data_IF_564754198650
#
_entry.id   IF_564754198650
#
_cell.length_a   1.000
_cell.length_b   1.000
_cell.length_c   1.000
_cell.angle_alpha   90.00
_cell.angle_beta   90.00
_cell.angle_gamma   90.00
#
_symmetry.space_group_name_H-M   'P 1'
#
loop_
_entity.id
_entity.type
_entity.pdbx_description
1 polymer ?
#
# COMPACT_ATOMS: atom_id res chain seq x y z
N UNK A 1 -12.98 26.16 -0.30
CA UNK A 1 -13.04 25.57 0.45
C UNK A 1 -11.13 25.21 0.80
N UNK A 2 -10.64 26.40 1.80
CA UNK A 2 -9.22 26.31 2.00
C UNK A 2 -8.97 25.40 2.62
N UNK A 3 -7.73 24.91 2.23
CA UNK A 3 -7.45 24.12 2.54
C UNK A 3 -6.62 24.40 4.11
N UNK A 4 -6.63 24.14 4.90
CA UNK A 4 -5.42 24.50 5.85
C UNK A 4 -5.06 23.10 6.61
N UNK A 5 -3.38 23.51 6.60
CA UNK A 5 -2.57 22.47 6.74
C UNK A 5 -1.99 23.03 8.10
N UNK A 6 -2.01 22.71 9.42
CA UNK A 6 -1.82 22.60 10.40
C UNK A 6 -0.44 22.52 10.90
N UNK A 7 0.64 23.67 11.32
CA UNK A 7 1.67 23.30 11.64
C UNK A 7 2.69 22.35 12.84
N UNK A 8 1.59 22.27 13.70
CA UNK A 8 1.46 21.40 14.71
C UNK A 8 0.28 20.89 14.48
N UNK A 9 0.69 19.26 15.14
CA UNK A 9 0.22 17.75 15.09
C UNK A 9 -0.50 17.80 16.48
N UNK A 10 -1.41 17.38 16.58
CA UNK A 10 -2.32 17.35 17.71
C UNK A 10 -1.04 16.12 18.79
N UNK A 11 -1.79 16.59 19.94
CA UNK A 11 -0.54 15.70 21.10
C UNK A 11 -1.31 13.96 20.81
N UNK A 12 -0.37 12.97 20.67
CA UNK A 12 -0.26 11.48 20.19
C UNK A 12 0.75 11.07 20.83
N UNK A 13 0.33 9.94 21.44
CA UNK A 13 1.21 9.06 22.45
C UNK A 13 2.13 8.35 21.42
N UNK A 14 3.27 7.93 21.31
CA UNK A 14 4.10 7.43 20.56
C UNK A 14 4.79 6.03 21.09
N UNK A 15 4.62 4.97 20.60
CA UNK A 15 5.05 3.73 20.87
C UNK A 15 6.31 3.09 19.78
N UNK A 16 7.37 2.37 20.46
CA UNK A 16 8.50 2.34 19.50
C UNK A 16 8.74 0.73 20.11
N UNK A 17 7.89 -0.35 19.38
CA UNK A 17 7.91 -1.78 20.09
C UNK A 17 9.75 -2.35 19.04
N UNK A 18 9.92 -3.38 19.64
CA UNK A 18 10.88 -3.30 18.85
C UNK A 18 11.44 -5.09 18.41
N UNK A 19 10.10 -5.36 19.08
CA UNK A 19 9.67 -6.87 18.94
C UNK A 19 8.15 -7.32 18.76
N UNK A 20 7.68 -8.09 17.84
CA UNK A 20 7.02 -8.75 17.13
C UNK A 20 5.30 -8.98 18.27
N UNK A 21 6.10 -9.32 19.48
CA UNK A 21 5.09 -9.91 20.51
C UNK A 21 4.76 -8.28 21.21
N UNK A 22 4.79 -7.41 21.21
CA UNK A 22 4.82 -6.08 22.10
C UNK A 22 3.94 -5.35 20.63
N UNK A 23 4.49 -5.25 19.83
CA UNK A 23 3.61 -4.21 18.54
C UNK A 23 2.14 -5.22 18.54
N UNK A 24 2.48 -6.29 18.22
CA UNK A 24 1.19 -7.05 17.82
C UNK A 24 0.15 -6.83 19.47
N UNK A 25 0.67 -6.88 20.18
CA UNK A 25 -0.46 -6.58 21.84
C UNK A 25 -0.77 -5.18 21.88
N UNK A 26 0.11 -4.25 21.26
CA UNK A 26 -0.33 -2.54 21.13
C UNK A 26 -1.58 -2.38 19.77
N UNK A 27 -1.21 -3.27 18.87
CA UNK A 27 -1.95 -3.26 18.12
C UNK A 27 -3.52 -3.71 18.51
N UNK A 28 -3.58 -4.75 19.01
CA UNK A 28 -4.89 -5.05 19.85
C UNK A 28 -5.42 -4.65 20.99
N UNK A 29 -4.20 -3.68 21.68
CA UNK A 29 -4.78 -3.44 23.10
C UNK A 29 -5.50 -1.73 22.30
N UNK A 30 -4.73 -1.03 21.19
CA UNK A 30 -5.35 -0.03 20.91
C UNK A 30 -6.68 -0.03 19.78
N UNK A 31 -6.48 -1.22 19.07
CA UNK A 31 -7.60 -1.29 17.98
C UNK A 31 -7.56 0.25 17.06
N UNK A 32 -9.14 0.40 16.93
CA UNK A 32 -8.93 1.67 15.92
C UNK A 32 -8.15 2.86 16.09
N UNK A 33 -7.88 3.15 17.67
CA UNK A 33 -7.46 3.95 18.27
C UNK A 33 -5.33 4.10 17.77
N UNK A 34 -4.75 3.07 17.70
CA UNK A 34 -3.52 2.96 17.28
C UNK A 34 -3.62 2.72 15.50
N UNK A 35 -2.49 4.29 15.55
CA UNK A 35 -2.34 4.52 14.27
C UNK A 35 -1.00 3.69 14.19
N UNK A 36 -0.90 2.81 13.08
CA UNK A 36 0.66 1.87 12.74
C UNK A 36 1.20 3.13 11.37
N UNK A 37 2.27 2.99 12.08
CA UNK A 37 3.58 3.96 11.45
C UNK A 37 4.74 2.96 10.75
N UNK A 38 4.90 2.98 9.55
CA UNK A 38 5.74 3.04 8.81
C UNK A 38 6.82 3.74 8.58
N UNK A 39 7.07 3.87 7.43
CA UNK A 39 7.73 5.50 6.71
C UNK A 39 7.14 6.75 7.19
N UNK A 40 6.06 6.84 7.31
CA UNK A 40 5.48 8.05 7.66
C UNK A 40 4.93 8.92 6.52
N UNK A 41 5.57 8.58 5.57
CA UNK A 41 4.98 9.44 4.47
C UNK A 41 4.01 9.88 3.58
N UNK A 42 2.69 8.74 3.90
CA UNK A 42 1.31 9.13 3.72
C UNK A 42 0.48 9.23 4.82
N UNK A 43 0.90 9.01 6.66
CA UNK A 43 0.43 9.47 7.53
C UNK A 43 1.06 10.58 8.06
N UNK A 44 1.74 11.28 7.90
CA UNK A 44 2.32 12.75 8.49
C UNK A 44 1.34 13.91 8.07
N UNK A 45 1.12 13.67 6.85
CA UNK A 45 0.10 14.24 6.05
C UNK A 45 -1.41 14.15 5.81
N UNK A 46 -2.15 13.44 6.45
CA UNK A 46 -3.17 13.05 7.35
C UNK A 46 -2.97 13.93 8.32
N UNK A 47 -2.15 13.63 9.47
CA UNK A 47 -2.20 14.05 10.71
C UNK A 47 -2.07 15.86 11.03
N UNK A 48 -1.37 16.30 9.68
CA UNK A 48 -1.17 17.82 9.89
C UNK A 48 -2.38 18.68 9.26
N UNK A 49 -2.75 17.56 8.43
CA UNK A 49 -4.26 18.00 7.88
C UNK A 49 -5.15 18.04 9.09
N UNK A 50 -4.95 17.04 9.80
CA UNK A 50 -6.01 16.76 11.45
C UNK A 50 -7.52 16.30 10.18
N UNK A 51 -6.95 15.51 9.30
CA UNK A 51 -7.86 14.34 8.69
C UNK A 51 -8.17 13.49 9.31
N UNK A 52 -7.35 12.61 10.57
CA UNK A 52 -6.59 11.60 11.26
C UNK A 52 -6.35 12.03 11.93
N UNK A 53 -7.24 11.30 13.51
CA UNK A 53 -6.40 11.95 14.42
C UNK A 53 -6.80 10.57 15.61
N UNK A 54 -5.94 9.80 15.18
CA UNK A 54 -5.55 8.83 16.00
C UNK A 54 -5.08 9.13 17.79
N UNK A 55 -5.52 8.56 18.72
CA UNK A 55 -5.00 8.61 20.57
C UNK A 55 -3.30 8.55 20.66
N UNK A 56 -2.65 6.91 19.41
CA UNK A 56 -1.18 6.73 19.94
C UNK A 56 -1.29 6.36 17.78
N UNK A 57 0.30 6.45 18.50
CA UNK A 57 1.03 5.98 16.57
C UNK A 57 1.50 4.42 17.36
N UNK A 58 1.91 3.45 16.70
CA UNK A 58 2.80 2.73 16.75
C UNK A 58 4.09 2.61 15.76
N UNK A 59 5.23 2.68 16.01
CA UNK A 59 6.28 2.87 14.72
C UNK A 59 6.74 1.77 14.91
N UNK A 60 6.58 1.16 13.74
CA UNK A 60 6.79 -0.22 13.28
C UNK A 60 8.49 -0.85 13.03
N UNK A 61 9.57 0.43 12.52
CA UNK A 61 10.40 0.29 11.81
C UNK A 61 11.71 0.23 12.58
N UNK A 62 11.30 -0.75 14.11
CA UNK A 62 12.18 -0.65 14.80
C UNK A 62 12.58 -2.46 15.02
N UNK A 63 11.09 -2.75 14.64
CA UNK A 63 11.09 -4.75 14.55
C UNK A 63 11.72 -5.34 13.45
N UNK A 64 12.99 -5.78 14.15
CA UNK A 64 14.09 -6.28 12.67
C UNK A 64 13.60 -7.13 12.27
N UNK A 65 12.91 -8.26 12.54
CA UNK A 65 11.86 -9.75 12.34
C UNK A 65 11.53 -9.40 10.91
N UNK A 66 10.59 -7.88 10.54
CA UNK A 66 10.06 -7.11 9.41
C UNK A 66 10.49 -6.33 8.78
N UNK A 67 12.14 -6.74 8.66
CA UNK A 67 12.94 -5.98 8.11
C UNK A 67 13.41 -6.75 6.71
N UNK A 68 13.79 -6.62 5.83
CA UNK A 68 14.34 -7.30 4.57
C UNK A 68 13.78 -7.82 4.00
N UNK A 69 14.74 -8.83 3.03
CA UNK A 69 13.85 -9.66 1.82
C UNK A 69 15.01 -11.02 2.08
N UNK A 70 14.61 -12.51 2.02
CA UNK A 70 15.10 -13.71 2.37
C UNK A 70 14.18 -14.80 1.26
N UNK A 71 15.18 -15.61 1.32
CA UNK A 71 14.41 -16.83 0.50
C UNK A 71 14.05 -17.59 1.09
N UNK A 72 13.00 -18.54 0.91
CA UNK A 72 12.22 -18.95 1.34
C UNK A 72 11.90 -20.42 0.58
N UNK A 73 11.64 -21.07 0.83
CA UNK A 73 11.71 -22.77 -0.20
C UNK A 73 10.81 -22.81 -1.41
N UNK A 74 9.31 -22.05 -1.19
CA UNK A 74 8.54 -21.84 -2.26
C UNK A 74 8.95 -19.97 -2.88
N UNK A 75 9.94 -19.68 -2.62
CA UNK A 75 9.79 -17.94 -2.81
C UNK A 75 10.80 -16.78 -2.47
N UNK A 76 10.46 -15.74 -2.43
CA UNK A 76 10.69 -14.88 -1.09
C UNK A 76 9.97 -14.47 -0.54
N UNK A 77 10.16 -14.15 1.05
CA UNK A 77 9.62 -12.84 2.16
C UNK A 77 10.35 -11.58 2.04
N UNK A 78 9.43 -11.05 2.01
CA UNK A 78 9.63 -9.44 2.10
C UNK A 78 8.88 -8.92 3.24
N UNK A 79 9.87 -8.33 4.36
CA UNK A 79 9.77 -7.63 5.62
C UNK A 79 8.42 -6.58 5.20
N UNK A 80 7.55 -5.97 5.94
CA UNK A 80 6.64 -5.41 5.80
C UNK A 80 7.17 -3.98 5.95
N UNK A 81 8.59 -3.54 6.68
CA UNK A 81 8.95 -2.29 7.11
C UNK A 81 10.18 -2.22 6.12
N UNK A 82 10.70 -3.92 5.29
CA UNK A 82 11.60 -2.98 4.01
C UNK A 82 11.32 -1.64 3.15
N UNK A 83 12.45 -0.82 2.97
CA UNK A 83 12.19 0.58 2.61
C UNK A 83 11.86 0.13 1.02
N UNK A 84 11.01 0.67 0.36
CA UNK A 84 11.30 0.98 -1.31
C UNK A 84 12.53 0.66 -1.92
N UNK A 85 13.21 2.37 -1.15
CA UNK A 85 14.33 1.87 -1.87
C UNK A 85 15.19 0.47 -1.87
N UNK A 86 15.18 -0.12 -0.84
CA UNK A 86 15.67 -1.74 -0.91
C UNK A 86 15.49 -2.64 -1.63
N UNK A 87 14.01 -2.84 -1.83
CA UNK A 87 13.35 -3.59 -2.51
C UNK A 87 13.49 -2.96 -4.24
N UNK A 88 13.91 -1.79 -4.70
CA UNK A 88 14.00 -1.56 -5.88
C UNK A 88 15.65 -2.06 -6.48
N UNK A 89 16.55 -2.11 -5.20
CA UNK A 89 18.02 -2.07 -5.95
C UNK A 89 18.24 -3.75 -5.37
N UNK A 90 17.79 -4.30 -4.62
CA UNK A 90 18.00 -5.69 -3.89
C UNK A 90 18.68 -6.62 -5.46
N UNK A 91 19.53 -7.38 -5.27
CA UNK A 91 19.63 -8.29 -6.64
C UNK A 91 19.04 -9.23 -6.73
N UNK A 92 18.74 -9.96 -6.31
CA UNK A 92 17.34 -10.81 -5.65
C UNK A 92 16.36 -10.67 -6.62
N UNK A 93 15.17 -9.50 -6.21
CA UNK A 93 14.24 -8.68 -6.81
C UNK A 93 14.37 -8.59 -8.38
N UNK A 94 15.69 -7.93 -8.30
CA UNK A 94 15.82 -7.42 -9.60
C UNK A 94 15.81 -8.86 -10.98
N UNK A 95 16.78 -9.67 -10.09
CA UNK A 95 17.20 -10.75 -10.76
C UNK A 95 15.85 -11.54 -11.14
N UNK A 96 14.93 -11.98 -10.46
CA UNK A 96 14.75 -12.75 -10.22
C UNK A 96 12.61 -12.64 -10.52
N UNK A 97 12.43 -11.51 -9.73
CA UNK A 97 11.22 -10.74 -9.48
C UNK A 97 11.37 -9.09 -10.66
N UNK A 98 11.77 -8.50 -11.18
CA UNK A 98 12.01 -7.29 -11.72
C UNK A 98 11.11 -6.49 -12.16
N UNK A 99 9.76 -6.85 -12.45
CA UNK A 99 8.53 -6.06 -11.97
C UNK A 99 8.30 -5.30 -10.36
N UNK A 100 8.68 -6.02 -9.44
CA UNK A 100 8.96 -5.39 -8.42
C UNK A 100 9.28 -4.44 -7.77
N UNK A 101 10.77 -4.63 -8.69
CA UNK A 101 12.09 -3.61 -8.54
C UNK A 101 11.22 -2.37 -9.30
N UNK A 102 11.08 -2.73 -10.49
CA UNK A 102 10.72 -1.60 -11.56
C UNK A 102 9.94 -0.56 -11.03
N UNK A 103 8.12 -1.19 -10.68
CA UNK A 103 7.48 -0.58 -9.54
C UNK A 103 8.05 0.04 -8.16
N UNK A 104 8.57 -0.06 -7.57
CA UNK A 104 9.52 0.35 -6.24
C UNK A 104 10.38 1.28 -7.03
N UNK A 105 10.89 1.29 -7.94
CA UNK A 105 11.79 2.51 -8.85
C UNK A 105 10.81 3.37 -8.96
N UNK A 106 9.52 3.51 -9.55
CA UNK A 106 8.66 4.31 -10.25
C UNK A 106 8.03 5.24 -8.91
N UNK A 107 8.28 4.69 -7.99
CA UNK A 107 6.82 5.30 -6.38
C UNK A 107 7.94 6.47 -5.85
N UNK A 108 6.96 7.43 -6.38
CA UNK A 108 7.28 8.69 -5.96
C UNK A 108 8.94 9.48 -5.88
N UNK A 109 9.76 10.38 -4.83
CA UNK A 109 10.96 10.34 -5.09
C UNK A 109 11.90 9.71 -4.13
N UNK A 110 13.18 9.34 -4.31
CA UNK A 110 14.23 8.85 -3.93
C UNK A 110 13.84 8.68 -2.52
N UNK A 111 13.93 10.31 -1.87
CA UNK A 111 14.03 10.33 -0.28
C UNK A 111 12.66 9.80 0.50
N UNK A 112 11.49 9.68 -0.28
CA UNK A 112 10.27 9.23 -0.21
C UNK A 112 10.44 7.98 -0.27
N UNK A 113 11.02 6.88 -0.56
CA UNK A 113 11.90 5.64 -0.98
C UNK A 113 12.43 5.21 -0.30
N UNK A 114 13.67 5.91 1.08
CA UNK A 114 14.81 5.81 1.31
C UNK A 114 14.05 5.51 2.61
N UNK A 115 12.80 6.31 3.19
CA UNK A 115 12.32 5.67 4.16
C UNK A 115 10.81 4.95 4.27
N UNK A 116 10.03 5.12 3.08
CA UNK A 116 9.14 4.37 2.82
C UNK A 116 8.82 3.30 2.94
N UNK A 117 7.84 2.67 3.55
CA UNK A 117 8.18 0.75 3.80
C UNK A 117 7.19 -0.01 2.65
N UNK A 118 8.03 -0.81 2.73
CA UNK A 118 6.28 -1.94 1.64
C UNK A 118 5.31 -2.01 2.22
N UNK A 119 4.94 -2.04 3.64
CA UNK A 119 3.84 -2.14 4.14
C UNK A 119 2.90 -0.93 4.16
N UNK A 120 3.78 0.64 4.52
CA UNK A 120 3.21 1.96 4.10
C UNK A 120 2.53 1.90 3.17
N UNK A 121 3.64 1.38 2.18
CA UNK A 121 3.16 1.85 0.48
C UNK A 121 1.41 1.30 0.01
N UNK A 122 1.36 -0.20 0.59
CA UNK A 122 0.51 -0.67 -0.05
C UNK A 122 -0.49 -0.50 1.01
N UNK A 123 -0.71 -0.11 2.27
CA UNK A 123 -1.68 0.29 3.14
C UNK A 123 -1.82 2.10 2.78
N UNK A 124 -1.59 2.70 1.91
CA UNK A 124 -1.36 4.35 1.67
C UNK A 124 -2.79 4.02 1.63
N UNK A 125 -3.27 5.74 1.78
CA UNK A 125 -4.76 5.59 1.64
C UNK A 125 -5.29 6.61 0.12
N UNK A 126 -6.44 6.88 -0.16
CA UNK A 126 -6.85 7.00 -1.51
C UNK A 126 -6.14 8.75 -1.55
N UNK A 127 -6.18 9.14 -2.76
CA UNK A 127 -5.19 10.42 -2.89
C UNK A 127 -6.29 11.28 -3.67
N UNK A 128 -8.36 10.81 -3.65
CA UNK A 128 -9.08 11.50 -3.99
C UNK A 128 -8.83 13.04 -3.15
N UNK A 129 -9.12 14.26 -4.02
CA UNK A 129 -8.97 15.45 -3.24
C UNK A 129 -10.13 16.03 -2.27
N UNK A 130 -11.13 15.49 -2.85
CA UNK A 130 -12.39 15.54 -1.92
C UNK A 130 -12.36 15.27 -0.45
N UNK A 131 -11.66 14.03 -0.84
CA UNK A 131 -11.39 13.28 0.81
C UNK A 131 -10.60 13.77 1.80
N UNK A 132 -9.79 13.91 0.50
CA UNK A 132 -7.82 14.79 1.46
C UNK A 132 -8.10 16.11 1.81
N UNK A 133 -9.12 16.94 1.37
CA UNK A 133 -9.67 17.97 1.77
C UNK A 133 -10.88 18.34 3.09
N UNK A 134 -10.88 16.91 3.64
CA UNK A 134 -11.29 17.14 4.39
C UNK A 134 -13.22 16.84 4.57
N UNK A 135 -13.55 16.68 3.42
CA UNK A 135 -15.02 16.78 3.09
C UNK A 135 -15.91 15.63 3.60
N UNK A 136 -17.37 15.74 3.94
CA UNK A 136 -18.12 14.44 4.85
C UNK A 136 -18.45 13.55 3.49
N UNK A 137 -17.31 12.89 2.74
CA UNK A 137 -17.90 12.32 1.60
C UNK A 137 -18.20 10.71 2.04
N UNK A 138 -18.67 9.69 1.15
CA UNK A 138 -19.22 8.57 1.76
C UNK A 138 -17.55 8.09 2.35
N UNK A 139 -16.28 7.76 1.99
CA UNK A 139 -15.01 7.48 2.44
C UNK A 139 -14.75 8.03 3.69
N UNK A 140 -15.13 9.35 4.41
CA UNK A 140 -15.33 9.90 5.74
C UNK A 140 -16.30 9.65 6.48
N UNK A 141 -17.31 8.92 6.19
CA UNK A 141 -18.38 8.67 6.54
C UNK A 141 -19.61 9.51 6.63
N UNK A 142 -19.67 10.41 5.33
CA UNK A 142 -20.52 11.50 4.97
C UNK A 142 -21.77 10.49 4.11
N UNK A 143 -22.56 11.12 3.06
CA UNK A 143 -23.49 10.51 2.60
C UNK A 143 -23.01 11.23 0.87
N UNK A 144 -21.64 11.78 0.69
CA UNK A 144 -22.35 11.68 -0.80
C UNK A 144 -20.71 11.66 -1.36
N UNK A 145 -20.86 11.21 -2.55
CA UNK A 145 -19.31 11.27 -3.23
C UNK A 145 -19.80 12.57 -4.70
N UNK A 146 -18.40 13.49 -3.87
CA UNK A 146 -18.38 14.61 -4.66
C UNK A 146 -17.83 14.32 -6.22
N UNK A 147 -16.61 13.28 -6.50
CA UNK A 147 -16.36 13.32 -7.58
C UNK A 147 -16.81 13.05 -8.36
N UNK A 148 -18.27 11.87 -8.26
CA UNK A 148 -19.05 11.30 -8.77
C UNK A 148 -20.38 12.44 -8.92
N UNK A 149 -20.25 13.70 -8.96
CA UNK A 149 -21.41 14.23 -9.14
C UNK A 149 -21.21 14.93 -10.53
N UNK A 150 -22.29 15.28 -11.15
CA UNK A 150 -22.40 15.88 -12.33
C UNK A 150 -21.76 17.13 -12.89
N UNK A 151 -20.60 17.48 -12.02
CA UNK A 151 -20.00 18.97 -12.22
C UNK A 151 -18.79 18.11 -11.38
N UNK A 152 -18.42 17.20 -10.74
CA UNK A 152 -17.41 16.82 -10.02
C UNK A 152 -16.22 16.41 -11.21
N UNK A 153 -15.01 17.03 -10.25
CA UNK A 153 -13.88 16.70 -11.03
C UNK A 153 -13.53 15.03 -10.89
N UNK A 154 -13.30 14.34 -11.66
CA UNK A 154 -13.13 12.88 -11.81
C UNK A 154 -11.71 12.40 -12.68
N UNK A 155 -10.99 13.17 -13.15
CA UNK A 155 -10.21 12.59 -13.75
C UNK A 155 -9.12 12.12 -13.10
N UNK A 156 -8.70 12.01 -12.06
CA UNK A 156 -8.13 11.14 -11.42
C UNK A 156 -8.56 9.49 -10.46
N UNK A 157 -10.11 9.43 -10.68
CA UNK A 157 -10.53 8.84 -10.12
C UNK A 157 -10.97 7.14 -11.01
N UNK A 158 -11.41 6.09 -9.99
CA UNK A 158 -11.74 5.28 -11.11
C UNK A 158 -12.55 4.85 -12.47
N UNK A 159 -12.12 3.87 -13.04
CA UNK A 159 -12.94 3.36 -14.31
C UNK A 159 -13.63 2.20 -14.30
N UNK A 160 -13.03 1.50 -13.18
CA UNK A 160 -13.29 -0.25 -13.10
C UNK A 160 -13.29 -0.26 -11.69
N UNK A 161 -14.70 -1.07 -11.10
CA UNK A 161 -14.36 -1.69 -9.81
C UNK A 161 -15.38 0.03 -8.84
N UNK A 162 -15.85 0.92 -9.37
CA UNK A 162 -16.65 1.90 -8.93
C UNK A 162 -17.95 1.99 -8.12
N UNK A 163 -18.17 1.86 -7.05
CA UNK A 163 -19.52 1.91 -6.14
C UNK A 163 -19.88 3.33 -5.72
N UNK A 164 -20.41 3.81 -4.72
CA UNK A 164 -20.96 4.82 -4.09
C UNK A 164 -19.87 5.72 -3.69
N UNK A 165 -18.24 5.02 -3.86
CA UNK A 165 -17.36 5.72 -3.95
C UNK A 165 -16.50 5.50 -5.09
N UNK A 166 -15.56 6.70 -5.54
CA UNK A 166 -14.84 6.41 -7.29
C UNK A 166 -13.19 6.82 -7.03
N UNK A 167 -12.95 6.72 -5.26
CA UNK A 167 -11.63 7.06 -5.21
C UNK A 167 -10.52 5.55 -4.97
N UNK A 168 -9.44 5.41 -5.93
CA UNK A 168 -8.24 4.98 -6.03
C UNK A 168 -7.45 4.42 -5.38
N UNK A 169 -6.85 3.18 -5.53
CA UNK A 169 -5.28 3.14 -4.70
C UNK A 169 -4.52 3.47 -5.21
N UNK A 170 -3.31 4.44 -5.03
CA UNK A 170 -2.46 4.82 -5.54
C UNK A 170 -1.31 4.10 -5.49
N UNK A 171 -1.17 2.99 -5.19
CA UNK A 171 0.02 2.49 -4.83
C UNK A 171 0.80 2.12 -6.26
N UNK A 172 2.03 2.39 -6.72
CA UNK A 172 2.71 1.63 -7.85
C UNK A 172 2.83 0.57 -7.70
N UNK A 173 3.27 -0.56 -6.48
CA UNK A 173 3.80 -1.77 -6.00
C UNK A 173 2.70 -2.76 -6.13
N UNK A 174 1.19 -2.09 -5.58
CA UNK A 174 0.37 -3.30 -5.63
C UNK A 174 -0.22 -4.20 -7.14
N UNK A 175 -0.32 -3.34 -8.01
CA UNK A 175 -0.87 -4.26 -9.25
C UNK A 175 0.85 -5.35 -9.46
N UNK A 176 1.99 -4.91 -9.17
CA UNK A 176 3.04 -5.55 -9.62
C UNK A 176 2.90 -7.16 -8.62
N UNK A 177 2.71 -7.33 -7.12
CA UNK A 177 2.40 -8.44 -6.10
C UNK A 177 1.11 -8.97 -6.21
N UNK A 178 0.02 -8.14 -6.71
CA UNK A 178 -1.50 -9.00 -7.99
C UNK A 178 -0.59 -9.92 -9.03
N UNK A 179 -0.14 -9.44 -9.55
CA UNK A 179 0.64 -10.34 -11.20
C UNK A 179 1.61 -10.96 -10.94
N UNK A 180 2.42 -10.86 -9.62
CA UNK A 180 3.37 -11.89 -9.30
C UNK A 180 2.57 -13.07 -8.17
N UNK A 181 1.27 -13.09 -7.87
CA UNK A 181 0.76 -14.08 -7.48
C UNK A 181 0.95 -14.02 -5.44
N UNK A 182 1.18 -12.74 -5.51
CA UNK A 182 2.15 -12.37 -3.79
C UNK A 182 1.21 -12.93 -2.44
N UNK A 183 1.24 -13.60 -1.22
CA UNK A 183 0.90 -13.33 -0.30
C UNK A 183 0.74 -13.05 0.77
N UNK A 184 0.19 -11.72 1.07
CA UNK A 184 -0.02 -11.09 2.26
C UNK A 184 -0.38 -11.41 3.44
N UNK A 185 1.12 -11.28 4.40
CA UNK A 185 1.44 -12.09 5.47
C UNK A 185 0.52 -10.96 6.69
N UNK A 186 -0.13 -11.07 7.47
CA UNK A 186 -1.47 -10.66 7.88
C UNK A 186 -1.46 -10.96 9.59
N UNK A 187 -0.69 -10.75 10.76
CA UNK A 187 -0.80 -10.92 12.05
C UNK A 187 -1.18 -10.48 12.90
N UNK A 188 -2.06 -11.22 14.21
CA UNK A 188 -2.86 -10.47 15.08
C UNK A 188 -2.22 -11.11 16.26
N UNK A 189 -2.71 -10.85 17.79
CA UNK A 189 -2.55 -11.42 18.82
C UNK A 189 -3.02 -12.73 19.00
N UNK A 190 -3.86 -13.01 17.97
CA UNK A 190 -4.86 -13.93 17.63
C UNK A 190 -4.19 -14.80 16.84
N UNK A 191 -3.44 -14.52 15.87
CA UNK A 191 -2.46 -15.42 15.00
C UNK A 191 -2.15 -14.76 13.25
N UNK A 192 -2.27 -15.48 12.79
CA UNK A 192 -1.62 -14.88 11.18
C UNK A 192 -2.67 -15.60 10.26
N UNK A 193 -3.03 -14.88 9.23
CA UNK A 193 -3.38 -14.96 8.21
C UNK A 193 -2.97 -14.68 6.86
N UNK A 194 -2.91 -15.81 5.99
CA UNK A 194 -1.97 -15.64 4.74
C UNK A 194 -3.18 -14.97 3.45
N UNK A 195 -3.04 -13.89 3.14
CA UNK A 195 -4.23 -13.58 1.86
C UNK A 195 -3.74 -13.06 0.44
N UNK A 196 -4.07 -13.95 -0.32
CA UNK A 196 -3.71 -13.74 -1.34
C UNK A 196 -3.78 -12.10 -2.03
N UNK A 197 -2.45 -11.73 -2.88
CA UNK A 197 -2.35 -9.97 -3.05
C UNK A 197 -4.12 -9.68 -3.55
N UNK A 198 -4.22 -10.68 -5.06
CA UNK A 198 -5.76 -9.73 -5.12
C UNK A 198 -7.01 -9.90 -4.24
N UNK A 199 -7.00 -10.34 -3.34
CA UNK A 199 -7.70 -10.45 -2.42
C UNK A 199 -7.56 -9.31 -1.41
N UNK A 200 -6.50 -8.88 -0.92
CA UNK A 200 -6.08 -8.03 0.20
C UNK A 200 -6.69 -6.63 -0.09
N UNK A 201 -6.61 -6.10 -1.57
CA UNK A 201 -7.14 -4.78 -1.64
C UNK A 201 -8.60 -4.86 -2.41
N UNK A 202 -9.64 -3.92 -1.72
CA UNK A 202 -10.59 -4.15 -1.97
C UNK A 202 -11.21 -2.92 -2.04
N UNK A 203 -12.24 -3.04 -2.96
CA UNK A 203 -13.35 -1.69 -3.60
C UNK A 203 -14.48 -1.40 -2.71
N UNK A 204 -14.85 0.00 -2.84
CA UNK A 204 -15.95 -0.18 -1.69
C UNK A 204 -16.99 -0.39 -1.93
N UNK A 205 -17.57 -1.33 -2.96
CA UNK A 205 -18.58 -1.93 -2.44
C UNK A 205 -18.83 -3.01 -1.57
N UNK A 206 -17.43 -3.43 -1.38
CA UNK A 206 -17.38 -4.45 0.17
C UNK A 206 -17.04 -3.40 1.17
N UNK A 207 -15.91 -2.37 1.46
CA UNK A 207 -16.02 -1.67 2.47
C UNK A 207 -15.59 0.12 1.88
N UNK A 208 -16.54 1.12 2.32
CA UNK A 208 -16.15 2.41 1.62
C UNK A 208 -14.86 2.77 2.23
N UNK A 209 -14.86 2.91 3.35
CA UNK A 209 -13.62 4.04 4.22
C UNK A 209 -12.60 2.86 4.17
N UNK A 210 -12.37 1.84 4.02
CA UNK A 210 -10.79 1.30 3.96
C UNK A 210 -10.36 0.80 2.44
N UNK A 211 -8.89 0.66 1.87
CA UNK A 211 -8.69 -0.22 0.62
C UNK A 211 -8.36 -1.54 1.08
N UNK A 212 -8.42 -1.95 2.37
CA UNK A 212 -7.60 -3.50 2.41
C UNK A 212 -8.61 -4.00 3.53
N UNK A 213 -8.29 -5.32 3.22
CA UNK A 213 -8.91 -6.21 4.58
C UNK A 213 -8.65 -6.20 5.70
N UNK A 214 -7.81 -5.23 5.88
CA UNK A 214 -7.37 -5.97 7.70
C UNK A 214 -8.28 -4.97 8.41
N UNK A 215 -8.14 -5.99 9.58
CA UNK A 215 -9.27 -5.62 10.48
C UNK A 215 -8.21 -4.73 11.85
N UNK A 216 -9.52 -4.29 12.67
CA UNK A 216 -8.65 -3.24 13.89
C UNK A 216 -7.79 -4.52 14.42
N UNK A 217 -6.53 -3.88 14.87
CA UNK A 217 -5.80 -4.57 15.44
C UNK A 217 -4.57 -5.82 14.39
N UNK A 218 -5.05 -5.63 13.18
CA UNK A 218 -4.48 -6.68 12.23
C UNK A 218 -2.68 -5.94 11.47
N UNK A 219 -1.62 -6.52 11.57
CA UNK A 219 -0.44 -5.78 10.95
C UNK A 219 -0.43 -6.45 9.54
N UNK A 220 -0.20 -5.73 8.43
CA UNK A 220 0.34 -6.30 7.54
C UNK A 220 2.39 -6.52 8.00
N UNK A 221 2.66 -7.78 8.05
CA UNK A 221 3.96 -8.40 8.79
C UNK A 221 5.01 -9.06 7.65
N UNK A 222 4.75 -8.86 6.55
CA UNK A 222 5.28 -9.51 5.41
C UNK A 222 4.81 -9.87 3.96
N UNK A 223 5.30 -9.85 3.06
CA UNK A 223 4.81 -10.47 1.48
C UNK A 223 5.69 -11.19 1.13
N UNK A 224 5.15 -12.48 1.21
CA UNK A 224 5.83 -13.58 0.07
C UNK A 224 5.25 -13.66 -1.51
N UNK A 225 6.29 -13.72 -2.24
CA UNK A 225 6.27 -13.90 -3.77
C UNK A 225 6.13 -15.20 -4.21
N UNK A 226 5.59 -15.58 -4.62
CA UNK A 226 6.14 -17.50 -5.22
C UNK A 226 7.33 -18.01 -6.13
N UNK A 227 7.87 -18.21 -6.29
CA UNK A 227 8.65 -19.12 -7.41
C UNK A 227 8.11 -19.20 -9.18
N UNK A 228 6.37 -19.24 -9.41
CA UNK A 228 5.68 -19.47 -9.89
C UNK A 228 6.47 -18.36 -11.10
N UNK A 229 6.50 -17.47 -11.19
CA UNK A 229 6.39 -16.04 -12.15
C UNK A 229 8.38 -15.74 -11.84
N UNK A 230 9.17 -16.31 -11.33
CA UNK A 230 10.18 -15.97 -10.53
C UNK A 230 11.58 -16.41 -12.08
N UNK A 231 11.85 -15.21 -12.74
CA UNK A 231 12.71 -14.87 -14.37
C UNK A 231 11.85 -15.08 -15.41
N UNK A 232 10.34 -14.66 -14.87
CA UNK A 232 8.99 -14.75 -16.14
C UNK A 232 9.87 -12.93 -17.28
N UNK A 233 9.05 -13.04 -18.29
CA UNK A 233 9.63 -11.92 -18.69
C UNK A 233 8.27 -10.58 -18.66
N UNK A 234 8.51 -9.56 -17.79
CA UNK A 234 8.28 -8.53 -17.04
C UNK A 234 8.06 -7.40 -17.73
N UNK A 235 6.59 -6.72 -17.62
CA UNK A 235 6.48 -5.41 -18.11
C UNK A 235 5.69 -4.36 -16.85
N UNK A 236 6.00 -3.10 -16.92
CA UNK A 236 5.95 -2.34 -16.10
C UNK A 236 5.36 -1.10 -16.41
N UNK A 237 4.24 -0.86 -16.55
CA UNK A 237 4.42 0.83 -17.03
C UNK A 237 3.50 1.66 -16.01
N UNK A 238 3.67 2.96 -15.81
CA UNK A 238 3.43 3.63 -15.06
C UNK A 238 2.85 5.24 -16.04
N UNK A 239 1.98 5.30 -16.41
CA UNK A 239 1.19 6.60 -17.07
C UNK A 239 1.09 7.67 -15.95
N UNK A 240 1.78 8.92 -15.79
CA UNK A 240 1.45 10.14 -15.31
C UNK A 240 1.69 11.50 -16.28
N UNK A 241 0.94 12.77 -15.50
CA UNK A 241 1.29 13.60 -15.93
C UNK A 241 2.58 14.16 -15.94
N UNK A 242 3.57 14.04 -14.80
CA UNK A 242 5.15 14.45 -15.15
C UNK A 242 5.88 12.75 -14.56
N UNK A 243 6.93 12.86 -15.79
CA UNK A 243 8.00 11.63 -14.99
C UNK A 243 8.79 10.99 -13.98
N UNK A 244 8.43 11.83 -12.95
CA UNK A 244 9.04 11.74 -11.36
C UNK A 244 8.25 12.74 -10.45
N UNK A 245 8.06 11.95 -9.71
CA UNK A 245 6.80 12.39 -8.43
C UNK A 245 5.82 12.79 -8.46
N UNK A 246 4.94 12.01 -9.08
CA UNK A 246 3.38 11.97 -9.42
C UNK A 246 2.79 10.52 -9.26
N UNK A 247 1.43 10.25 -9.09
CA UNK A 247 1.12 9.30 -9.02
C UNK A 247 0.48 8.88 -10.29
N UNK A 248 0.20 7.66 -10.54
CA UNK A 248 -0.52 6.72 -11.80
C UNK A 248 -1.67 7.36 -11.70
N UNK A 249 -1.61 7.84 -13.05
CA UNK A 249 -3.07 8.12 -14.08
C UNK A 249 -3.74 7.02 -14.34
N UNK A 250 -2.16 5.68 -14.62
CA UNK A 250 -2.69 4.27 -14.93
C UNK A 250 -1.50 3.72 -14.94
N UNK A 251 -1.50 2.74 -14.29
CA UNK A 251 -0.14 1.76 -14.59
C UNK A 251 -0.90 0.25 -14.74
N UNK A 252 0.40 -0.45 -15.27
CA UNK A 252 -0.24 -2.10 -15.35
C UNK A 252 0.86 -2.47 -15.07
N UNK A 253 1.12 -4.08 -14.70
CA UNK A 253 1.98 -4.77 -14.05
C UNK A 253 1.42 -6.09 -14.85
N UNK A 254 2.95 -6.74 -15.90
CA UNK A 254 2.67 -8.02 -16.51
C UNK A 254 3.39 -8.74 -15.93
N UNK A 255 3.24 -10.20 -16.37
CA UNK A 255 4.40 -10.87 -15.56
C UNK A 255 3.74 -12.27 -16.83
N UNK A 256 5.16 -12.51 -17.64
CA UNK A 256 4.19 -13.29 -19.04
C UNK A 256 5.49 -14.32 -18.99
N UNK A 257 5.00 -15.53 -18.71
CA UNK A 257 6.16 -16.87 -19.32
C UNK A 257 5.57 -17.16 -20.62
N UNK A 258 7.13 -16.84 -21.70
CA UNK A 258 7.26 -17.48 -23.51
C UNK A 258 7.83 -18.45 -23.34
N UNK A 259 7.63 -19.02 -24.12
CA UNK A 259 8.55 -20.33 -24.34
C UNK A 259 8.26 -20.56 -26.19
N UNK A 260 8.88 -20.59 -27.14
CA UNK A 260 9.40 -20.69 -28.13
C UNK A 260 8.85 -19.26 -29.48
N UNK A 261 8.73 -18.55 -28.63
CA UNK A 261 7.70 -17.39 -29.17
C UNK A 261 6.25 -17.59 -28.57
N UNK A 262 5.68 -18.41 -28.40
CA UNK A 262 4.13 -18.46 -27.35
C UNK A 262 4.14 -18.00 -25.58
N UNK A 263 3.33 -17.31 -25.79
CA UNK A 263 2.86 -17.12 -24.10
C UNK A 263 2.17 -17.91 -23.75
N UNK A 264 2.62 -18.56 -23.29
CA UNK A 264 1.99 -20.02 -22.36
C UNK A 264 1.10 -19.81 -21.20
N UNK A 265 1.33 -18.89 -20.39
CA UNK A 265 0.84 -18.04 -19.45
C UNK A 265 1.15 -17.03 -19.41
N UNK A 266 0.09 -16.10 -18.48
CA UNK A 266 0.33 -14.44 -18.50
C UNK A 266 -0.41 -14.12 -17.52
N UNK A 267 -0.06 -13.03 -16.39
CA UNK A 267 -0.93 -12.22 -15.52
C UNK A 267 -0.65 -10.73 -15.69
N UNK A 268 -2.03 -10.13 -15.73
CA UNK A 268 -1.99 -8.39 -16.07
C UNK A 268 -2.72 -8.14 -14.58
N UNK A 269 -2.24 -6.80 -14.24
CA UNK A 269 -3.08 -5.97 -12.92
C UNK A 269 -2.48 -4.68 -13.16
N UNK A 270 -3.52 -3.72 -12.58
CA UNK A 270 -3.90 -2.93 -12.81
C UNK A 270 -4.32 -1.92 -12.18
#
# INVERSE_FOLDING_TARGET
MVATSHDVMPDIELYQPTDEANALDLANELGSDGWLLGGGQDTYGWLKDRNKTPAAMIELTQIDAWKGIKEIGDGIEIGAVTTITEIANNPLVQSRYSLLAEAASKVASPQIRNVGTLGGNLNQDARCWYYRRGLDCYRAGGNICYADSPEGLNREHSLFGASRCVAVSPSDTAPALVALEATMVVSSSSGQRLIPAQDYFIGPDRDIVHMTVLNDGEILTAVRIPNTWANAEFYFEKVADRNVWDFALVNVAAAIKVSGGVIEDIRLAC
#
